data_IF_618696170939
#
_entry.id   IF_618696170939
#
_cell.length_a   1.000
_cell.length_b   1.000
_cell.length_c   1.000
_cell.angle_alpha   90.00
_cell.angle_beta   90.00
_cell.angle_gamma   90.00
#
_symmetry.space_group_name_H-M   'P 1'
#
loop_
_entity.id
_entity.type
_entity.pdbx_description
1 polymer ?
#
# COMPACT_ATOMS: atom_id res chain seq x y z
N UNK A 1 -4.07 37.53 56.59
CA UNK A 1 -3.25 36.65 56.28
C UNK A 1 -2.50 36.67 54.60
N UNK A 2 -1.55 36.51 54.80
CA UNK A 2 -1.00 37.47 53.30
C UNK A 2 -0.59 36.15 52.53
N UNK A 3 -0.97 36.00 51.25
CA UNK A 3 -0.97 35.28 49.88
C UNK A 3 0.27 35.41 49.39
N UNK A 4 1.28 34.46 49.18
CA UNK A 4 2.61 34.46 48.91
C UNK A 4 2.17 34.06 47.30
N UNK A 5 3.01 35.00 46.39
CA UNK A 5 3.06 34.92 45.10
C UNK A 5 4.48 34.46 44.85
N UNK A 6 4.25 32.78 44.49
CA UNK A 6 5.53 32.60 43.54
C UNK A 6 6.05 32.54 42.43
N UNK A 7 6.84 33.42 42.29
CA UNK A 7 7.41 33.54 40.68
C UNK A 7 8.10 31.92 40.09
N UNK A 8 7.44 31.73 38.79
CA UNK A 8 7.89 30.76 37.71
C UNK A 8 9.21 31.07 37.02
N UNK A 9 10.44 30.91 37.25
CA UNK A 9 10.87 31.33 36.12
C UNK A 9 11.11 30.31 34.71
N UNK A 10 10.77 31.02 33.67
CA UNK A 10 10.57 30.39 32.56
C UNK A 10 12.24 30.21 32.33
N UNK A 11 12.76 29.57 32.07
CA UNK A 11 14.34 29.46 31.36
C UNK A 11 13.82 28.95 29.82
N UNK A 12 13.72 29.79 28.83
CA UNK A 12 13.53 29.29 27.49
C UNK A 12 15.23 28.99 26.90
N UNK A 13 15.01 28.03 27.05
CA UNK A 13 16.42 26.79 25.77
C UNK A 13 16.03 27.16 24.89
N UNK A 14 16.31 27.96 23.53
CA UNK A 14 16.46 27.77 22.32
C UNK A 14 17.61 26.47 22.22
N UNK A 15 16.36 25.30 21.56
CA UNK A 15 16.73 24.50 20.51
C UNK A 15 16.58 25.11 19.37
N UNK A 16 17.40 25.51 18.71
CA UNK A 16 17.69 25.86 17.00
C UNK A 16 17.41 24.35 16.48
N UNK A 17 16.46 23.91 15.47
CA UNK A 17 16.69 23.32 14.84
C UNK A 17 16.77 24.03 13.60
N UNK A 18 17.89 23.34 12.76
CA UNK A 18 18.38 24.34 11.72
C UNK A 18 18.61 22.69 10.59
N UNK A 19 17.07 22.30 9.91
CA UNK A 19 16.99 20.94 9.37
C UNK A 19 15.66 22.38 8.14
N UNK A 20 16.07 23.36 7.68
CA UNK A 20 16.59 23.40 6.58
C UNK A 20 16.04 22.61 5.63
N UNK A 21 15.37 21.62 4.66
CA UNK A 21 15.66 21.02 3.53
C UNK A 21 15.02 22.32 2.48
N UNK A 22 16.20 22.57 1.86
CA UNK A 22 15.92 23.64 0.34
C UNK A 22 14.52 22.90 -0.78
N UNK A 23 13.83 23.78 -1.03
CA UNK A 23 12.89 23.05 -1.26
C UNK A 23 13.23 23.34 -3.25
N UNK A 24 12.89 22.12 -3.97
CA UNK A 24 13.73 22.18 -4.93
C UNK A 24 15.31 21.77 -5.15
N UNK A 25 15.62 20.77 -4.92
CA UNK A 25 16.48 19.67 -5.74
C UNK A 25 16.07 18.85 -6.60
N UNK A 26 16.61 19.20 -8.00
CA UNK A 26 16.26 18.89 -8.84
C UNK A 26 16.53 17.16 -8.53
N UNK A 27 16.07 16.08 -8.90
CA UNK A 27 16.22 14.69 -8.91
C UNK A 27 17.90 14.72 -9.12
N UNK A 28 18.55 14.85 -8.25
CA UNK A 28 20.24 14.68 -9.00
C UNK A 28 20.68 12.87 -9.86
N UNK A 29 20.74 13.77 -10.61
CA UNK A 29 21.61 12.35 -11.43
C UNK A 29 22.67 11.90 -10.89
N UNK A 30 22.21 10.18 -10.32
CA UNK A 30 23.10 9.84 -9.32
C UNK A 30 23.17 8.19 -9.94
N UNK A 31 24.86 7.33 -9.73
CA UNK A 31 24.37 5.73 -9.66
C UNK A 31 24.77 5.11 -8.48
N UNK A 32 23.91 4.22 -8.00
CA UNK A 32 23.94 3.42 -6.84
C UNK A 32 25.05 2.03 -7.48
N UNK A 33 25.94 1.50 -6.96
CA UNK A 33 26.90 0.36 -6.70
C UNK A 33 26.57 -0.68 -5.81
N UNK A 34 25.61 -1.72 -6.06
CA UNK A 34 25.24 -2.56 -5.02
C UNK A 34 25.79 -3.86 -5.22
N UNK A 35 26.12 -4.96 -3.95
CA UNK A 35 26.04 -6.13 -4.37
C UNK A 35 25.28 -6.85 -5.17
N UNK A 36 23.71 -6.64 -4.99
CA UNK A 36 22.51 -7.17 -5.87
C UNK A 36 21.65 -6.30 -5.66
N UNK A 37 20.89 -6.20 -7.17
CA UNK A 37 19.69 -5.59 -7.45
C UNK A 37 18.90 -6.86 -7.28
N UNK A 38 17.85 -6.51 -6.76
CA UNK A 38 16.08 -7.74 -6.52
C UNK A 38 15.20 -6.57 -8.00
N UNK A 39 15.01 -7.38 -8.65
CA UNK A 39 14.66 -6.64 -10.03
C UNK A 39 13.24 -6.91 -9.70
N UNK A 40 12.51 -7.82 -9.31
CA UNK A 40 10.93 -7.89 -9.19
C UNK A 40 9.97 -8.02 -10.11
N UNK A 41 10.71 -7.95 -11.52
CA UNK A 41 9.68 -8.24 -12.52
C UNK A 41 9.09 -9.25 -12.60
N UNK A 42 7.80 -9.21 -13.65
CA UNK A 42 7.26 -10.34 -13.95
C UNK A 42 8.00 -11.41 -15.10
N UNK A 43 8.50 -10.80 -15.72
CA UNK A 43 9.32 -11.63 -16.85
C UNK A 43 10.70 -11.72 -16.81
N UNK A 44 11.71 -12.57 -17.26
CA UNK A 44 13.16 -12.49 -17.37
C UNK A 44 13.69 -12.19 -16.03
N UNK A 45 14.80 -11.85 -15.62
CA UNK A 45 15.52 -12.05 -14.53
C UNK A 45 15.01 -11.49 -13.42
N UNK A 46 15.19 -12.24 -11.82
CA UNK A 46 14.74 -11.99 -10.82
C UNK A 46 15.86 -11.26 -10.08
N UNK A 47 17.10 -11.24 -10.19
CA UNK A 47 18.25 -10.36 -9.40
C UNK A 47 19.27 -10.57 -10.58
N UNK A 48 20.44 -9.16 -10.15
CA UNK A 48 21.19 -9.03 -10.79
C UNK A 48 21.76 -8.73 -9.88
N UNK A 49 23.93 -9.86 -9.84
CA UNK A 49 24.45 -9.47 -8.75
C UNK A 49 25.36 -8.42 -9.24
N UNK A 50 26.46 -7.77 -8.41
CA UNK A 50 27.05 -6.89 -8.78
C UNK A 50 26.79 -5.92 -9.71
N UNK A 51 25.41 -5.12 -9.68
CA UNK A 51 24.62 -4.12 -9.91
C UNK A 51 24.82 -2.56 -9.79
N UNK A 52 24.86 -2.01 -11.04
CA UNK A 52 24.64 -0.35 -10.93
C UNK A 52 23.71 -0.02 -11.65
N UNK A 53 22.36 0.48 -10.33
CA UNK A 53 21.52 1.35 -10.54
C UNK A 53 22.06 2.23 -10.90
N UNK A 54 21.37 3.05 -11.88
CA UNK A 54 21.32 4.80 -12.57
C UNK A 54 20.31 5.70 -12.37
N UNK A 55 20.33 6.21 -11.40
CA UNK A 55 18.89 7.23 -11.63
C UNK A 55 19.41 8.54 -12.17
N UNK A 56 18.27 9.30 -13.03
CA UNK A 56 18.04 10.47 -13.98
C UNK A 56 16.53 10.93 -13.58
N UNK A 57 16.74 12.08 -13.26
CA UNK A 57 15.25 12.80 -13.17
C UNK A 57 14.56 12.83 -12.50
N UNK A 58 15.07 11.76 -10.67
CA UNK A 58 13.78 10.94 -10.59
C UNK A 58 13.57 9.59 -11.02
N UNK A 59 13.78 8.93 -12.09
CA UNK A 59 14.04 7.74 -12.49
C UNK A 59 14.75 6.90 -12.75
N UNK A 60 14.48 5.32 -13.17
CA UNK A 60 15.69 4.51 -13.54
C UNK A 60 15.92 4.56 -14.70
N UNK A 61 17.50 5.21 -14.67
CA UNK A 61 17.41 5.14 -16.27
C UNK A 61 18.06 3.92 -16.75
N UNK A 62 19.10 3.20 -16.08
CA UNK A 62 19.60 1.70 -16.30
C UNK A 62 19.71 0.94 -14.90
N UNK A 63 19.55 -0.04 -15.06
CA UNK A 63 20.24 -1.45 -14.30
C UNK A 63 20.98 -2.38 -15.04
N UNK A 64 22.57 -2.43 -14.51
CA UNK A 64 23.05 -2.96 -15.32
C UNK A 64 24.36 -3.59 -14.45
N UNK A 65 25.08 -4.81 -14.53
CA UNK A 65 25.96 -5.53 -14.00
C UNK A 65 27.12 -4.32 -13.84
N UNK A 66 27.92 -4.03 -12.85
CA UNK A 66 29.09 -3.44 -12.57
C UNK A 66 30.16 -3.63 -14.36
N UNK A 67 30.17 -4.62 -14.48
CA UNK A 67 31.50 -4.90 -15.48
C UNK A 67 30.83 -4.74 -16.63
N UNK A 68 29.80 -4.33 -17.07
CA UNK A 68 29.12 -3.59 -18.40
C UNK A 68 28.51 -2.06 -18.24
N UNK A 69 29.37 -1.64 -16.85
CA UNK A 69 29.48 0.14 -16.71
C UNK A 69 30.23 0.83 -16.65
N UNK A 70 30.70 2.24 -17.65
CA UNK A 70 31.25 2.49 -17.93
C UNK A 70 30.74 4.09 -16.96
N UNK A 71 31.28 4.50 -15.78
CA UNK A 71 30.50 5.80 -15.53
C UNK A 71 30.87 6.97 -16.26
N UNK A 72 30.00 8.34 -17.00
CA UNK A 72 30.43 8.93 -17.38
C UNK A 72 30.81 10.07 -16.72
N UNK A 73 31.87 10.93 -17.52
CA UNK A 73 32.57 12.12 -17.16
C UNK A 73 31.47 12.99 -15.69
N UNK A 74 32.17 12.98 -14.53
CA UNK A 74 30.71 13.65 -13.52
C UNK A 74 30.03 13.08 -12.76
N UNK A 75 29.66 11.66 -12.74
CA UNK A 75 28.28 11.10 -12.63
C UNK A 75 28.76 10.53 -10.95
N UNK A 76 28.19 10.53 -10.19
CA UNK A 76 28.52 10.55 -8.54
C UNK A 76 27.77 8.97 -9.00
N UNK A 77 28.83 7.98 -8.26
CA UNK A 77 28.50 6.90 -8.56
C UNK A 77 28.60 6.59 -6.61
N UNK A 78 27.50 6.10 -6.30
CA UNK A 78 27.83 5.84 -4.51
C UNK A 78 27.90 3.99 -4.12
N UNK A 79 28.96 4.00 -3.49
CA UNK A 79 29.02 2.44 -3.37
C UNK A 79 28.22 1.88 -2.11
N UNK A 80 27.76 1.30 -2.21
CA UNK A 80 26.15 0.89 -1.08
C UNK A 80 26.98 -0.56 -0.82
N UNK A 81 27.70 -1.38 -1.26
CA UNK A 81 28.06 -3.08 -1.22
C UNK A 81 28.68 -2.39 0.14
N UNK A 82 28.64 -4.13 1.14
CA UNK A 82 27.82 -4.89 0.38
C UNK A 82 26.27 -5.25 0.41
N UNK A 83 25.70 -3.89 0.59
CA UNK A 83 24.27 -4.07 0.42
C UNK A 83 23.44 -4.61 -0.69
N UNK A 84 22.16 -4.73 -0.87
CA UNK A 84 21.17 -5.00 -1.68
C UNK A 84 20.77 -3.83 -2.38
N UNK A 85 19.91 -3.80 -3.32
CA UNK A 85 18.96 -2.98 -3.68
C UNK A 85 17.64 -3.34 -4.15
N UNK A 86 16.57 -3.29 -3.57
CA UNK A 86 15.23 -3.13 -3.92
C UNK A 86 14.15 -2.41 -4.52
N UNK A 87 13.03 -2.51 -5.38
CA UNK A 87 12.47 -1.84 -5.65
C UNK A 87 11.88 -0.89 -4.26
N UNK A 88 10.98 0.04 -4.33
CA UNK A 88 10.25 0.12 -2.96
C UNK A 88 8.64 -0.16 -2.61
N UNK A 89 8.33 -0.43 -1.67
CA UNK A 89 7.18 -1.74 -1.02
C UNK A 89 6.34 -0.56 -1.46
N UNK A 90 4.79 -1.45 -1.80
CA UNK A 90 3.68 -0.83 -2.13
C UNK A 90 2.62 -1.40 -1.05
N UNK A 91 2.14 -0.53 -0.27
CA UNK A 91 0.87 -1.26 0.97
C UNK A 91 -0.48 -0.52 0.43
N UNK A 92 -1.05 -1.30 -0.41
CA UNK A 92 -3.09 -1.23 -0.68
C UNK A 92 -3.52 -1.03 0.42
N UNK A 93 -3.12 -1.22 1.61
CA UNK A 93 -4.22 -0.86 2.87
C UNK A 93 -3.82 -0.23 4.09
N UNK A 94 -3.96 1.21 4.08
CA UNK A 94 -3.45 1.82 5.10
C UNK A 94 -3.95 2.99 5.40
N UNK A 95 -4.43 3.06 6.88
CA UNK A 95 -4.38 4.44 7.68
C UNK A 95 -4.41 6.03 8.00
N UNK A 96 -2.87 5.45 7.96
CA UNK A 96 -1.70 6.42 8.21
C UNK A 96 -1.44 7.85 7.20
N UNK A 97 -2.23 7.92 6.30
CA UNK A 97 -1.96 9.23 5.45
C UNK A 97 -2.13 10.41 6.18
N UNK A 98 -3.19 10.71 7.33
CA UNK A 98 -3.69 11.83 7.82
C UNK A 98 -3.85 11.45 9.10
N UNK A 99 -5.08 12.38 10.11
CA UNK A 99 -5.52 11.94 11.04
C UNK A 99 -6.16 11.07 11.04
N UNK A 100 -6.06 10.10 12.48
CA UNK A 100 -7.13 8.93 12.33
C UNK A 100 -8.65 8.98 12.57
N UNK A 101 -8.89 10.43 12.84
CA UNK A 101 -9.78 10.98 13.59
C UNK A 101 -10.93 11.29 12.06
N UNK A 102 -10.40 11.57 10.75
CA UNK A 102 -10.79 12.10 10.03
C UNK A 102 -11.10 10.96 9.26
N UNK A 103 -10.71 10.04 9.33
CA UNK A 103 -11.16 8.84 8.72
C UNK A 103 -12.54 7.84 8.23
N UNK A 104 -13.23 8.28 9.45
CA UNK A 104 -14.46 7.39 9.22
C UNK A 104 -15.52 8.58 9.76
N UNK A 105 -16.41 9.02 9.11
CA UNK A 105 -17.69 9.68 8.88
C UNK A 105 -18.63 8.54 9.03
N UNK A 106 -19.23 8.94 10.72
CA UNK A 106 -20.13 7.72 10.99
C UNK A 106 -21.58 8.30 10.72
N UNK A 107 -21.68 9.40 10.29
CA UNK A 107 -22.91 9.64 10.27
C UNK A 107 -24.45 9.26 9.15
N UNK A 108 -23.53 8.80 7.88
CA UNK A 108 -24.31 8.09 6.97
C UNK A 108 -23.61 6.66 6.88
N UNK A 109 -23.70 5.87 6.46
CA UNK A 109 -23.15 4.47 5.96
C UNK A 109 -23.03 4.09 4.77
N UNK A 110 -23.72 5.35 3.97
CA UNK A 110 -23.07 4.83 2.41
C UNK A 110 -22.19 6.59 1.89
N UNK A 111 -21.04 6.79 1.74
CA UNK A 111 -20.39 7.48 1.60
C UNK A 111 -19.90 7.96 0.02
N UNK A 112 -20.28 7.38 -0.87
CA UNK A 112 -19.53 7.38 -2.19
C UNK A 112 -18.71 9.11 -2.59
N UNK A 113 -19.35 9.80 -2.27
CA UNK A 113 -19.01 11.04 -2.82
C UNK A 113 -18.05 11.87 -1.56
N UNK A 114 -17.38 10.56 -0.48
CA UNK A 114 -16.47 11.38 0.64
C UNK A 114 -15.07 11.16 -0.15
N UNK A 115 -14.11 11.54 0.37
CA UNK A 115 -12.51 11.56 -0.14
C UNK A 115 -11.94 11.62 1.05
N UNK A 116 -10.94 10.63 1.20
CA UNK A 116 -9.78 11.47 1.95
C UNK A 116 -8.31 12.28 1.81
N UNK A 117 -8.67 12.95 0.63
CA UNK A 117 -7.31 13.47 -0.40
C UNK A 117 -7.12 15.08 1.13
N UNK A 118 -8.44 15.27 1.34
CA UNK A 118 -8.29 16.57 2.17
C UNK A 118 -7.74 16.72 3.39
N UNK A 119 -7.72 15.22 3.74
CA UNK A 119 -6.82 14.60 5.15
C UNK A 119 -5.53 14.08 5.06
N UNK A 120 -4.72 14.33 4.05
CA UNK A 120 -3.60 14.09 3.67
C UNK A 120 -2.33 14.93 4.32
N UNK A 121 -2.08 14.72 5.17
CA UNK A 121 -1.04 15.48 6.19
C UNK A 121 0.69 14.69 5.48
N UNK A 122 1.17 15.51 4.62
CA UNK A 122 2.20 15.39 3.89
C UNK A 122 3.65 14.97 4.91
N UNK A 123 3.62 15.88 5.83
CA UNK A 123 4.55 16.06 7.08
C UNK A 123 4.40 14.86 7.96
N UNK A 124 3.35 14.16 8.10
CA UNK A 124 2.56 12.54 9.16
C UNK A 124 4.07 12.13 9.61
N UNK A 125 4.39 11.67 10.83
CA UNK A 125 5.58 10.77 11.38
C UNK A 125 5.04 9.10 11.12
N UNK A 126 4.19 8.65 10.47
CA UNK A 126 3.76 7.35 9.99
C UNK A 126 4.07 7.30 8.70
N UNK A 127 4.08 8.32 8.06
CA UNK A 127 4.33 8.49 6.39
C UNK A 127 6.05 8.28 6.38
N UNK A 128 6.63 9.08 7.18
CA UNK A 128 8.20 9.07 7.75
C UNK A 128 8.83 7.71 7.90
N UNK A 129 7.96 7.01 9.10
CA UNK A 129 7.97 5.83 9.44
C UNK A 129 8.13 5.07 8.45
N UNK A 130 6.98 4.76 7.74
CA UNK A 130 6.47 4.13 6.53
C UNK A 130 7.90 4.00 5.41
N UNK A 131 8.55 5.56 5.12
CA UNK A 131 9.31 5.43 4.18
C UNK A 131 10.73 4.61 4.62
N UNK A 132 11.09 4.73 6.24
CA UNK A 132 12.42 4.97 6.82
C UNK A 132 12.19 2.77 6.96
N UNK A 133 11.05 2.21 6.57
CA UNK A 133 11.63 0.84 6.54
C UNK A 133 10.83 0.41 4.76
N UNK A 134 11.03 1.02 4.14
CA UNK A 134 11.05 1.15 2.73
C UNK A 134 10.00 0.68 1.87
N UNK A 135 8.66 1.64 2.77
CA UNK A 135 7.60 1.46 2.29
C UNK A 135 7.46 3.02 1.45
N UNK A 136 7.23 2.87 0.31
CA UNK A 136 7.29 4.15 -0.93
C UNK A 136 6.54 4.58 -1.47
N UNK A 137 5.09 3.71 -1.41
CA UNK A 137 3.88 3.84 -1.70
C UNK A 137 2.98 3.09 -0.99
N UNK A 138 1.78 4.04 -1.15
CA UNK A 138 0.56 3.56 0.01
C UNK A 138 -0.96 3.67 -0.85
N UNK A 139 -1.63 3.11 -0.72
CA UNK A 139 -2.87 3.49 -0.48
C UNK A 139 -3.67 3.51 0.31
N UNK A 140 -3.44 5.17 0.67
CA UNK A 140 -4.39 5.89 1.47
C UNK A 140 -5.95 5.63 1.61
N UNK A 141 -6.52 5.41 2.46
CA UNK A 141 -8.16 4.78 2.23
C UNK A 141 -9.19 5.53 3.65
N UNK A 142 -10.04 5.38 3.44
CA UNK A 142 -11.05 5.95 4.88
C UNK A 142 -10.95 4.69 5.33
N UNK A 143 -11.30 4.35 6.48
CA UNK A 143 -11.68 3.53 7.55
C UNK A 143 -12.94 2.43 7.48
N UNK A 144 -12.87 1.59 7.94
CA UNK A 144 -13.82 0.48 7.55
C UNK A 144 -14.95 0.66 8.45
N UNK A 145 -15.35 1.88 8.82
CA UNK A 145 -16.45 1.63 10.32
C UNK A 145 -18.11 1.88 9.79
N UNK A 146 -18.03 2.69 8.42
CA UNK A 146 -19.12 2.56 7.29
C UNK A 146 -19.14 1.51 5.86
N UNK A 147 -20.53 0.84 5.73
CA UNK A 147 -20.40 0.22 4.39
C UNK A 147 -19.70 0.88 3.35
N UNK A 148 -20.16 1.81 2.83
CA UNK A 148 -19.23 2.44 1.65
C UNK A 148 -18.55 3.90 2.32
N UNK A 149 -17.47 3.59 1.95
CA UNK A 149 -16.44 5.21 3.47
C UNK A 149 -16.18 6.11 2.77
N UNK A 150 -15.84 5.92 1.07
CA UNK A 150 -15.61 6.96 0.31
C UNK A 150 -14.42 6.97 -0.36
N UNK A 151 -14.10 7.62 -1.31
CA UNK A 151 -12.64 7.43 -1.95
C UNK A 151 -11.23 7.38 -1.26
N UNK A 152 -10.31 6.89 -1.27
CA UNK A 152 -8.85 6.50 -1.35
C UNK A 152 -8.11 7.39 -2.11
N UNK A 153 -7.03 7.12 -1.99
CA UNK A 153 -5.81 8.06 -2.56
C UNK A 153 -4.52 7.05 -2.49
N UNK A 154 -3.86 7.30 -3.87
CA UNK A 154 -2.41 6.43 -3.71
C UNK A 154 -1.77 7.77 -4.00
N UNK A 155 -0.59 7.21 -2.56
CA UNK A 155 0.37 8.41 -2.24
C UNK A 155 1.81 7.56 -2.68
N UNK A 156 2.46 8.26 -2.59
CA UNK A 156 4.20 8.54 -1.88
C UNK A 156 4.32 8.63 -1.09
N UNK A 157 5.34 8.23 -0.22
CA UNK A 157 5.72 8.13 1.31
C UNK A 157 6.71 9.25 1.31
N UNK A 158 6.72 10.21 2.14
CA UNK A 158 7.85 11.11 2.78
C UNK A 158 8.39 12.65 1.30
N UNK A 159 7.80 12.86 0.75
CA UNK A 159 7.80 13.65 -0.03
C UNK A 159 7.25 15.01 0.45
N UNK A 160 7.92 16.03 0.57
CA UNK A 160 7.15 17.12 1.16
C UNK A 160 5.90 17.73 0.76
N UNK A 161 5.16 17.73 -0.41
CA UNK A 161 3.90 18.56 -0.75
C UNK A 161 2.58 17.40 -1.05
N UNK A 162 1.71 17.66 -0.99
CA UNK A 162 1.11 17.15 -1.65
C UNK A 162 0.27 16.52 -3.02
N UNK A 163 0.94 17.81 -3.75
CA UNK A 163 0.87 17.08 -5.19
C UNK A 163 1.96 16.56 -5.31
N UNK A 164 3.34 16.51 -4.82
CA UNK A 164 4.35 15.33 -5.04
C UNK A 164 3.88 14.05 -4.90
N UNK A 165 3.32 13.95 -3.46
CA UNK A 165 3.30 12.82 -2.99
C UNK A 165 1.96 12.06 -4.08
N UNK A 166 1.10 12.50 -4.83
CA UNK A 166 -0.17 12.30 -5.21
C UNK A 166 0.33 11.56 -6.15
N UNK A 167 0.13 10.43 -6.22
CA UNK A 167 0.31 9.15 -7.31
C UNK A 167 -1.40 9.03 -8.12
N UNK A 168 -2.04 8.78 -7.90
CA UNK A 168 -3.29 9.18 -8.07
C UNK A 168 -4.84 9.25 -7.12
N UNK A 169 -5.59 10.24 -7.78
CA UNK A 169 -6.67 10.61 -7.12
C UNK A 169 -8.16 10.62 -7.65
N UNK A 170 -9.17 9.67 -8.06
CA UNK A 170 -9.18 9.00 -6.91
C UNK A 170 -8.46 7.59 -6.59
N UNK A 171 -7.91 6.60 -5.87
CA UNK A 171 -6.95 5.59 -6.02
C UNK A 171 -7.76 4.24 -5.79
N UNK A 172 -9.11 4.62 -5.18
CA UNK A 172 -10.33 3.69 -4.87
C UNK A 172 -11.26 4.03 -4.24
N UNK A 173 -12.44 3.09 -4.45
CA UNK A 173 -13.60 3.38 -3.63
C UNK A 173 -13.48 2.38 -2.53
N UNK A 174 -13.38 2.65 -0.94
CA UNK A 174 -13.45 1.85 -0.30
C UNK A 174 -14.76 1.23 0.31
N UNK A 175 -14.88 0.10 0.57
CA UNK A 175 -15.82 -0.90 0.65
C UNK A 175 -16.07 -1.55 2.12
N UNK A 176 -16.43 -1.70 3.47
CA UNK A 176 -16.06 -2.49 4.13
C UNK A 176 -17.69 -3.13 4.29
N UNK A 177 -17.25 -4.92 4.40
CA UNK A 177 -18.43 -5.70 4.73
C UNK A 177 -18.01 -6.50 6.31
N UNK A 178 -18.85 -7.01 7.09
CA UNK A 178 -18.20 -7.92 7.99
C UNK A 178 -18.77 -7.15 9.13
N UNK A 179 -18.04 -7.20 10.28
CA UNK A 179 -17.67 -7.15 11.31
C UNK A 179 -17.86 -5.26 11.99
N UNK A 180 -16.74 -4.98 11.51
CA UNK A 180 -16.24 -3.45 11.19
C UNK A 180 -17.41 -2.79 11.37
N UNK A 181 -18.67 -2.40 10.16
CA UNK A 181 -19.60 -1.73 10.36
C UNK A 181 -21.00 -1.53 10.92
N UNK A 182 -21.07 -3.02 11.59
CA UNK A 182 -21.72 -4.14 12.15
C UNK A 182 -21.18 -3.70 14.04
N UNK A 183 -20.31 -3.62 14.18
CA UNK A 183 -19.57 -2.81 15.38
C UNK A 183 -19.89 -1.92 15.93
N UNK A 184 -18.99 -1.05 14.74
CA UNK A 184 -19.14 0.60 14.99
C UNK A 184 -20.06 1.59 14.32
N UNK A 185 -20.56 0.56 13.17
CA UNK A 185 -21.84 1.50 12.80
C UNK A 185 -23.27 0.92 13.57
N UNK A 186 -24.57 1.54 13.28
CA UNK A 186 -25.79 1.21 14.03
C UNK A 186 -25.84 -0.15 14.09
N UNK A 187 -24.90 -1.35 14.27
CA UNK A 187 -25.39 -2.54 14.23
C UNK A 187 -25.88 -3.20 12.68
N UNK A 188 -25.88 -2.86 11.87
CA UNK A 188 -25.93 -2.88 10.57
C UNK A 188 -25.78 -4.50 10.27
N UNK A 189 -26.58 -5.09 9.94
CA UNK A 189 -26.19 -6.27 9.79
C UNK A 189 -25.83 -6.78 8.45
N UNK A 190 -25.10 -7.92 7.32
CA UNK A 190 -24.67 -8.31 6.38
C UNK A 190 -25.80 -8.27 5.33
N UNK A 191 -27.49 -8.48 5.38
CA UNK A 191 -28.21 -8.16 4.36
C UNK A 191 -28.37 -7.23 4.12
N UNK A 192 -28.24 -6.33 5.01
CA UNK A 192 -28.53 -4.93 4.74
C UNK A 192 -27.41 -4.14 4.05
N UNK A 193 -25.99 -4.55 4.68
CA UNK A 193 -24.81 -3.77 3.80
C UNK A 193 -24.32 -4.06 2.35
N UNK A 194 -25.26 -5.46 1.97
CA UNK A 194 -25.40 -5.99 0.65
C UNK A 194 -26.27 -5.42 -0.23
N UNK A 195 -27.22 -4.98 0.64
CA UNK A 195 -28.23 -4.27 -0.30
C UNK A 195 -27.87 -2.84 -0.44
N UNK A 196 -27.29 -1.83 0.32
CA UNK A 196 -26.36 -1.10 0.02
C UNK A 196 -25.78 -0.77 -0.89
N UNK A 197 -24.75 -2.12 -0.55
CA UNK A 197 -23.62 -1.86 -2.02
C UNK A 197 -23.98 -2.17 -3.01
N UNK A 198 -25.08 -3.16 -3.21
CA UNK A 198 -25.87 -3.47 -4.61
C UNK A 198 -26.25 -2.04 -5.14
N UNK A 199 -27.10 -1.27 -4.27
CA UNK A 199 -28.13 -0.22 -4.49
C UNK A 199 -27.15 1.10 -5.30
N UNK A 200 -25.89 1.66 -4.49
CA UNK A 200 -25.36 2.17 -5.23
C UNK A 200 -24.21 1.93 -5.86
N UNK A 201 -23.77 0.31 -6.26
CA UNK A 201 -23.14 0.50 -7.40
C UNK A 201 -23.91 0.54 -8.75
N UNK A 202 -24.92 0.11 -8.44
CA UNK A 202 -26.23 0.55 -9.82
C UNK A 202 -26.55 1.45 -10.18
N UNK A 203 -27.15 2.25 -8.60
CA UNK A 203 -27.22 4.33 -9.26
C UNK A 203 -25.64 4.90 -9.55
N UNK A 204 -24.69 4.24 -8.92
CA UNK A 204 -23.20 5.38 -9.11
C UNK A 204 -22.65 4.51 -10.90
N UNK A 205 -23.10 3.11 -11.38
CA UNK A 205 -22.66 2.86 -12.50
C UNK A 205 -23.59 3.05 -14.02
N UNK A 206 -25.13 3.41 -13.28
CA UNK A 206 -25.85 3.98 -14.05
C UNK A 206 -25.60 5.54 -14.52
N UNK A 207 -25.21 5.79 -13.82
CA UNK A 207 -24.49 7.60 -14.10
C UNK A 207 -23.59 7.77 -14.45
N UNK A 208 -22.44 7.08 -14.42
CA UNK A 208 -21.35 6.85 -14.78
C UNK A 208 -21.26 6.77 -16.57
N UNK A 209 -22.36 5.55 -16.69
CA UNK A 209 -22.35 5.28 -18.06
C UNK A 209 -23.41 6.19 -18.92
N UNK A 210 -24.09 6.86 -18.17
CA UNK A 210 -24.94 8.01 -18.60
C UNK A 210 -24.41 9.45 -19.19
N UNK A 211 -23.32 9.72 -17.86
CA UNK A 211 -22.62 10.68 -18.45
C UNK A 211 -21.21 10.30 -19.25
N UNK A 212 -20.49 8.96 -19.39
CA UNK A 212 -19.97 8.56 -20.81
C UNK A 212 -20.65 9.04 -22.05
N UNK A 213 -21.84 8.33 -21.98
CA UNK A 213 -22.57 9.09 -23.39
C UNK A 213 -23.30 10.14 -23.76
N UNK A 214 -22.99 11.13 -22.90
CA UNK A 214 -23.15 12.04 -23.18
C UNK A 214 -24.24 12.96 -22.73
N UNK A 215 -25.26 12.09 -21.98
CA UNK A 215 -26.91 12.24 -21.73
C UNK A 215 -26.91 13.65 -21.32
N UNK A 216 -27.53 14.23 -22.18
CA UNK A 216 -27.49 16.07 -22.22
C UNK A 216 -28.34 16.44 -21.14
N UNK A 217 -29.16 15.98 -20.40
CA UNK A 217 -30.01 15.90 -19.29
C UNK A 217 -29.62 15.86 -17.92
N UNK A 218 -28.66 14.96 -17.97
CA UNK A 218 -28.04 14.75 -16.69
C UNK A 218 -27.04 15.64 -16.22
N UNK A 219 -27.91 16.52 -15.23
CA UNK A 219 -27.22 17.00 -13.91
C UNK A 219 -25.70 16.51 -13.54
N UNK A 220 -24.77 17.17 -13.02
CA UNK A 220 -23.39 16.20 -12.35
C UNK A 220 -23.91 16.14 -11.08
N UNK A 221 -23.65 15.15 -10.56
CA UNK A 221 -23.66 15.12 -8.71
C UNK A 221 -22.30 14.37 -8.54
N UNK A 222 -21.72 14.98 -8.21
CA UNK A 222 -20.60 14.72 -7.60
C UNK A 222 -20.65 13.38 -6.24
N UNK A 223 -21.34 13.12 -5.84
CA UNK A 223 -21.51 11.92 -4.81
C UNK A 223 -20.99 10.50 -6.00
N UNK A 224 -21.27 10.80 -7.45
CA UNK A 224 -21.34 9.83 -8.02
C UNK A 224 -20.06 9.86 -9.23
N UNK A 225 -18.95 10.95 -8.94
CA UNK A 225 -17.82 11.57 -9.66
C UNK A 225 -16.64 10.03 -9.63
N UNK A 226 -16.79 9.28 -8.60
CA UNK A 226 -16.06 8.51 -8.01
C UNK A 226 -16.26 7.00 -9.81
N UNK A 227 -17.46 6.90 -9.58
CA UNK A 227 -17.84 5.84 -10.35
C UNK A 227 -17.66 6.07 -11.91
N UNK A 228 -17.42 7.68 -12.53
CA UNK A 228 -16.52 7.38 -13.78
C UNK A 228 -15.64 6.94 -13.76
N UNK A 229 -14.54 7.06 -12.76
CA UNK A 229 -13.12 6.45 -12.62
C UNK A 229 -12.92 5.18 -12.51
N UNK A 230 -14.11 4.40 -11.49
CA UNK A 230 -14.35 3.12 -12.04
C UNK A 230 -14.66 2.57 -13.02
N UNK A 231 -15.82 2.98 -13.77
CA UNK A 231 -16.14 2.75 -15.10
C UNK A 231 -14.82 2.73 -15.74
N UNK A 232 -14.36 4.05 -16.23
CA UNK A 232 -13.09 3.49 -16.96
C UNK A 232 -12.06 3.28 -16.46
N UNK A 233 -11.73 2.28 -15.44
CA UNK A 233 -10.81 1.37 -14.95
C UNK A 233 -9.52 2.61 -14.49
N UNK A 234 -9.92 3.79 -14.10
CA UNK A 234 -8.43 4.65 -13.54
C UNK A 234 -9.03 4.37 -12.06
N UNK A 235 -9.74 4.03 -11.47
CA UNK A 235 -10.13 3.59 -9.85
C UNK A 235 -10.14 2.43 -9.84
N UNK A 236 -10.17 1.40 -8.74
CA UNK A 236 -10.84 0.38 -8.41
C UNK A 236 -11.49 0.42 -6.96
N UNK A 237 -11.93 -1.20 -6.60
CA UNK A 237 -12.93 -1.10 -5.26
C UNK A 237 -11.36 -1.55 -4.29
N UNK A 238 -11.75 -0.92 -2.85
CA UNK A 238 -10.75 -1.59 -2.25
C UNK A 238 -11.94 -1.93 -1.11
N UNK A 239 -11.20 -3.23 -0.81
CA UNK A 239 -12.55 -3.60 0.61
C UNK A 239 -11.99 -3.71 2.06
N UNK A 240 -12.85 -4.27 2.77
CA UNK A 240 -12.42 -4.79 3.86
C UNK A 240 -13.07 -6.12 3.75
N UNK A 241 -12.67 -7.02 3.60
CA UNK A 241 -13.42 -8.56 3.90
C UNK A 241 -12.35 -9.51 4.67
N UNK A 242 -13.40 -10.04 4.96
CA UNK A 242 -12.62 -11.47 6.23
C UNK A 242 -12.72 -12.59 5.45
N UNK A 243 -14.10 -13.01 6.08
CA UNK A 243 -14.67 -14.51 5.98
C UNK A 243 -14.98 -14.99 4.63
N UNK A 244 -15.00 -15.71 4.45
CA UNK A 244 -15.22 -16.21 3.35
C UNK A 244 -16.59 -16.51 2.33
N UNK A 245 -17.26 -15.80 3.42
CA UNK A 245 -19.11 -15.51 2.63
C UNK A 245 -18.81 -14.21 2.12
N UNK A 246 -17.80 -13.23 2.78
CA UNK A 246 -17.95 -11.79 1.98
C UNK A 246 -16.91 -11.99 1.04
N UNK A 247 -15.82 -12.73 1.08
CA UNK A 247 -15.23 -11.97 -0.18
C UNK A 247 -15.81 -13.12 -1.17
N UNK A 248 -16.88 -14.28 -1.16
CA UNK A 248 -17.54 -14.66 -2.17
C UNK A 248 -18.34 -13.46 -2.77
N UNK A 249 -18.96 -12.67 -1.56
CA UNK A 249 -19.77 -11.69 -2.14
C UNK A 249 -19.25 -10.46 -2.87
N UNK A 250 -18.23 -10.20 -2.40
CA UNK A 250 -16.94 -9.43 -3.31
C UNK A 250 -16.77 -9.71 -4.79
N UNK A 251 -16.93 -11.12 -5.07
CA UNK A 251 -16.75 -11.43 -6.08
C UNK A 251 -17.85 -11.35 -6.81
N UNK A 252 -19.08 -11.96 -6.39
CA UNK A 252 -20.00 -12.36 -7.09
C UNK A 252 -20.62 -10.65 -7.64
N UNK A 253 -21.06 -9.80 -7.13
CA UNK A 253 -21.60 -8.41 -6.94
C UNK A 253 -20.79 -7.83 -7.50
N UNK A 254 -19.26 -7.04 -6.98
CA UNK A 254 -18.41 -5.92 -7.26
C UNK A 254 -17.95 -6.62 -8.52
N UNK A 255 -17.57 -7.74 -9.11
CA UNK A 255 -16.48 -8.30 -10.01
C UNK A 255 -17.47 -8.75 -11.14
N UNK A 256 -18.30 -9.72 -10.59
CA UNK A 256 -19.49 -10.54 -11.67
C UNK A 256 -20.62 -9.33 -12.00
N UNK A 257 -21.06 -9.07 -10.80
CA UNK A 257 -22.49 -8.11 -11.22
C UNK A 257 -21.84 -6.76 -12.56
N UNK A 258 -21.22 -6.32 -11.71
CA UNK A 258 -20.99 -4.69 -11.92
C UNK A 258 -19.61 -4.65 -13.12
N UNK A 259 -18.71 -5.93 -13.06
CA UNK A 259 -17.52 -5.96 -13.78
C UNK A 259 -16.24 -4.56 -13.47
N UNK A 260 -16.29 -4.00 -12.12
CA UNK A 260 -15.49 -3.57 -11.56
C UNK A 260 -14.66 -4.10 -11.19
N UNK A 261 -13.09 -3.41 -11.32
CA UNK A 261 -11.87 -3.73 -10.86
C UNK A 261 -11.84 -3.78 -9.45
N UNK A 262 -11.88 -5.18 -8.91
CA UNK A 262 -11.24 -5.29 -7.40
C UNK A 262 -10.40 -6.35 -7.36
N UNK A 263 -9.73 -6.56 -5.63
CA UNK A 263 -9.10 -7.33 -5.31
C UNK A 263 -9.65 -7.85 -3.98
N UNK A 264 -9.33 -9.29 -3.52
CA UNK A 264 -9.20 -9.71 -2.47
C UNK A 264 -8.46 -8.81 -1.42
N UNK A 265 -9.09 -8.27 -0.57
CA UNK A 265 -8.19 -7.42 0.64
C UNK A 265 -8.86 -7.86 1.90
N UNK A 266 -7.38 -8.49 2.64
CA UNK A 266 -7.33 -9.25 3.61
C UNK A 266 -7.61 -10.58 3.46
N UNK A 267 -8.92 -11.07 3.09
CA UNK A 267 -8.89 -12.48 2.56
C UNK A 267 -8.81 -13.93 4.15
N UNK A 268 -8.82 -13.19 5.37
CA UNK A 268 -8.71 -14.00 6.36
C UNK A 268 -9.39 -15.29 6.54
N UNK A 269 -9.54 -15.77 6.97
CA UNK A 269 -10.37 -16.61 7.49
C UNK A 269 -11.53 -17.11 6.80
N UNK A 270 -10.50 -18.17 6.24
CA UNK A 270 -10.91 -19.63 5.00
C UNK A 270 -11.34 -18.33 4.10
N UNK A 271 -11.21 -17.17 3.83
CA UNK A 271 -11.55 -16.35 2.69
C UNK A 271 -10.72 -17.22 1.26
N UNK A 272 -9.56 -17.83 1.17
CA UNK A 272 -8.89 -18.80 0.48
C UNK A 272 -9.82 -19.75 -0.09
N UNK A 273 -10.48 -20.02 0.68
CA UNK A 273 -11.81 -21.21 -0.45
C UNK A 273 -12.55 -19.58 -1.90
N UNK A 274 -12.98 -19.15 -1.31
CA UNK A 274 -13.54 -18.65 -2.40
C UNK A 274 -12.35 -18.54 -3.79
N UNK A 275 -10.84 -18.62 -3.68
CA UNK A 275 -9.65 -19.46 -4.80
C UNK A 275 -10.38 -19.30 -6.45
N UNK A 276 -11.34 -20.29 -6.59
CA UNK A 276 -11.50 -21.02 -7.61
C UNK A 276 -12.11 -19.96 -8.34
N UNK A 277 -13.27 -19.14 -7.47
CA UNK A 277 -13.98 -18.01 -7.90
C UNK A 277 -13.64 -16.85 -8.49
N UNK A 278 -12.22 -16.36 -7.99
CA UNK A 278 -11.55 -15.34 -7.85
C UNK A 278 -10.50 -15.11 -8.98
N UNK A 279 -9.97 -16.49 -9.68
CA UNK A 279 -9.31 -17.46 -10.43
C UNK A 279 -10.19 -16.60 -11.58
N UNK A 280 -11.15 -17.64 -11.60
CA UNK A 280 -12.74 -17.29 -12.63
C UNK A 280 -12.61 -15.81 -13.43
N UNK A 281 -12.54 -14.89 -12.08
CA UNK A 281 -13.22 -13.84 -12.24
C UNK A 281 -11.79 -12.81 -12.27
N UNK A 282 -10.66 -13.49 -12.57
CA UNK A 282 -9.22 -12.76 -12.71
C UNK A 282 -8.69 -11.91 -11.35
N UNK A 283 -9.63 -11.99 -10.41
CA UNK A 283 -9.16 -11.14 -9.30
C UNK A 283 -7.84 -11.39 -8.03
N UNK A 284 -7.17 -10.86 -7.91
CA UNK A 284 -5.71 -10.83 -7.11
C UNK A 284 -6.21 -10.65 -5.94
N UNK A 285 -5.19 -11.33 -4.92
CA UNK A 285 -5.25 -11.13 -3.60
C UNK A 285 -4.02 -10.17 -2.38
N UNK A 286 -4.97 -9.38 -1.69
CA UNK A 286 -3.71 -8.32 -0.99
C UNK A 286 -3.97 -9.19 0.61
N UNK A 287 -3.14 -9.93 0.74
CA UNK A 287 -3.71 -10.91 2.32
C UNK A 287 -2.91 -9.75 3.33
N UNK A 288 -3.35 -9.47 4.63
CA UNK A 288 -3.13 -9.19 5.32
C UNK A 288 -4.12 -8.14 6.35
N UNK A 289 -4.21 -7.78 7.73
CA UNK A 289 -2.89 -7.80 8.36
C UNK A 289 -2.63 -9.38 9.16
N UNK A 290 -3.73 -10.11 9.59
CA UNK A 290 -3.30 -11.27 9.70
C UNK A 290 -2.88 -12.52 9.04
N UNK A 291 -1.83 -13.11 8.85
CA UNK A 291 -1.27 -13.73 7.95
C UNK A 291 -1.04 -15.43 8.17
N UNK A 292 -2.31 -15.79 9.53
CA UNK A 292 -2.48 -17.20 9.57
C UNK A 292 -3.88 -17.04 10.18
N UNK A 293 -4.93 -18.30 9.79
CA UNK A 293 -5.72 -18.66 10.39
C UNK A 293 -5.20 -19.66 11.82
N UNK A 294 -5.65 -19.42 12.66
CA UNK A 294 -5.00 -20.36 14.02
C UNK A 294 -6.15 -20.44 15.18
N UNK A 295 -6.40 -21.30 15.72
CA UNK A 295 -7.39 -21.51 16.50
C UNK A 295 -7.23 -20.66 17.51
N UNK A 296 -8.81 -20.16 17.62
CA UNK A 296 -8.90 -19.58 18.72
C UNK A 296 -8.72 -19.83 20.19
N UNK A 297 -8.35 -19.56 21.35
CA UNK A 297 -8.29 -20.22 22.59
C UNK A 297 -9.96 -20.54 23.05
N UNK A 298 -10.58 -20.22 22.76
CA UNK A 298 -12.53 -20.52 22.66
C UNK A 298 -12.93 -21.91 21.96
N UNK A 299 -11.94 -22.03 20.92
CA UNK A 299 -11.83 -23.42 19.49
C UNK A 299 -11.02 -24.52 19.98
N UNK A 300 -10.63 -25.01 21.34
CA UNK A 300 -9.60 -25.94 21.29
C UNK A 300 -10.13 -27.46 20.90
N UNK A 301 -11.01 -27.28 20.24
CA UNK A 301 -12.06 -28.92 19.46
C UNK A 301 -11.26 -28.64 18.27
N UNK A 302 -10.36 -27.85 17.76
CA UNK A 302 -9.50 -27.73 16.64
C UNK A 302 -8.76 -28.36 16.49
N UNK A 303 -7.71 -28.94 15.13
CA UNK A 303 -6.68 -29.87 15.58
C UNK A 303 -5.56 -29.43 15.72
N UNK A 304 -5.35 -28.37 15.70
CA UNK A 304 -4.12 -27.48 16.55
C UNK A 304 -3.56 -26.72 14.73
N UNK A 305 -3.78 -27.17 13.46
CA UNK A 305 -3.58 -26.41 12.50
C UNK A 305 -3.78 -25.38 12.62
N UNK A 306 -1.89 -24.32 12.36
CA UNK A 306 -2.24 -23.22 11.67
C UNK A 306 -2.32 -23.25 10.24
N UNK A 307 -2.97 -22.21 9.66
CA UNK A 307 -2.77 -22.31 8.57
C UNK A 307 -2.42 -20.89 7.52
N UNK A 308 -1.47 -20.82 6.81
CA UNK A 308 -0.95 -19.78 6.21
C UNK A 308 -1.79 -19.30 5.38
N UNK A 309 -2.79 -17.90 5.46
CA UNK A 309 -3.21 -17.38 4.55
C UNK A 309 -3.07 -17.40 3.24
N UNK A 310 -1.67 -16.45 2.54
CA UNK A 310 -1.56 -15.86 1.52
C UNK A 310 -0.96 -17.20 1.06
N UNK A 311 0.04 -18.25 1.91
CA UNK A 311 0.49 -19.69 1.09
C UNK A 311 -0.96 -20.72 0.46
N UNK A 312 -2.38 -20.31 1.32
CA UNK A 312 -3.33 -21.08 0.85
C UNK A 312 -3.99 -20.67 -0.77
N UNK A 313 -3.72 -19.23 -0.62
CA UNK A 313 -4.46 -18.39 -2.18
C UNK A 313 -3.23 -18.82 -3.16
N UNK A 314 -1.62 -19.38 -2.34
CA UNK A 314 -0.97 -19.24 -3.55
C UNK A 314 -1.60 -21.19 -3.59
N UNK A 315 -1.50 -22.09 -3.22
CA UNK A 315 -1.46 -23.62 -3.01
C UNK A 315 -2.61 -23.86 -4.54
N UNK A 316 -3.74 -23.10 -4.00
CA UNK A 316 -4.79 -23.31 -5.13
C UNK A 316 -4.82 -22.35 -6.17
N UNK A 317 -3.66 -22.18 -6.00
CA UNK A 317 -3.43 -21.17 -8.00
C UNK A 317 -3.16 -19.87 -8.14
N UNK A 318 -3.11 -19.37 -7.31
CA UNK A 318 -2.83 -17.49 -7.32
C UNK A 318 -2.03 -17.06 -7.51
N UNK A 319 -1.22 -16.49 -8.55
CA UNK A 319 -0.35 -16.08 -8.87
C UNK A 319 0.21 -14.49 -8.03
N UNK A 320 -0.84 -13.91 -8.14
CA UNK A 320 -0.82 -12.19 -8.01
C UNK A 320 -0.98 -12.49 -6.18
N UNK A 321 -0.68 -12.88 -5.41
CA UNK A 321 -0.65 -12.70 -3.95
C UNK A 321 -0.08 -11.89 -3.03
N UNK A 322 -0.09 -10.76 -2.88
CA UNK A 322 0.55 -9.40 -2.26
C UNK A 322 0.11 -9.25 -1.07
N UNK A 323 0.25 -8.86 -0.21
CA UNK A 323 0.74 -8.59 1.54
C UNK A 323 0.61 -6.85 1.99
N UNK A 324 -0.73 -6.59 3.13
CA UNK A 324 -1.26 -5.55 3.62
C UNK A 324 -0.70 -5.25 5.27
N UNK A 325 -0.89 -3.95 5.97
CA UNK A 325 -0.44 -3.70 7.00
C UNK A 325 -2.21 -3.64 7.61
N UNK A 326 -3.29 -3.11 7.37
CA UNK A 326 -4.18 -2.06 7.57
C UNK A 326 -3.67 -1.31 8.62
N UNK A 327 -2.57 -0.53 7.98
CA UNK A 327 -2.08 0.41 9.35
C UNK A 327 -2.96 1.34 9.47
N UNK A 328 -3.30 1.59 10.77
CA UNK A 328 -2.13 1.08 12.10
C UNK A 328 -2.06 0.07 13.02
N UNK A 329 -3.72 -1.40 12.20
CA UNK A 329 -3.89 -2.07 13.09
C UNK A 329 -2.58 -3.41 13.26
N UNK A 330 -1.86 -3.30 11.86
CA UNK A 330 -0.20 -3.82 12.24
C UNK A 330 0.66 -1.74 11.79
N UNK A 331 1.65 -1.94 12.30
CA UNK A 331 2.55 -0.54 11.92
C UNK A 331 2.48 -0.85 10.62
N UNK A 332 2.94 0.52 9.92
CA UNK A 332 2.91 0.25 8.55
C UNK A 332 4.74 0.24 8.43
N UNK A 333 5.70 0.21 9.20
CA UNK A 333 7.15 -0.29 9.12
C UNK A 333 7.16 -1.72 9.01
N UNK A 334 5.87 -2.62 9.52
CA UNK A 334 6.04 -4.05 9.14
C UNK A 334 5.22 -4.58 8.20
N UNK A 335 5.49 -4.10 6.94
CA UNK A 335 4.84 -4.32 5.70
C UNK A 335 5.85 -6.03 5.45
N UNK A 336 7.15 -5.50 5.40
CA UNK A 336 8.45 -6.44 5.24
C UNK A 336 7.31 -8.08 6.18
N UNK A 337 7.68 -7.75 7.55
CA UNK A 337 6.88 -9.04 7.98
C UNK A 337 5.92 -9.96 7.78
N UNK A 338 4.96 -9.24 7.36
CA UNK A 338 3.41 -9.93 6.99
C UNK A 338 4.18 -11.15 5.76
N UNK A 339 5.12 -10.58 4.85
CA UNK A 339 5.50 -11.40 3.99
C UNK A 339 6.90 -12.84 4.58
N UNK A 340 7.43 -12.17 5.48
CA UNK A 340 8.45 -12.77 6.17
C UNK A 340 7.55 -14.12 6.45
N UNK A 341 6.34 -13.88 7.70
CA UNK A 341 5.29 -14.89 8.33
C UNK A 341 4.69 -15.76 7.32
N UNK A 342 4.46 -15.52 6.42
CA UNK A 342 3.66 -16.26 5.16
C UNK A 342 4.68 -16.50 4.39
N UNK A 343 5.66 -16.98 4.35
CA UNK A 343 6.54 -17.80 4.04
C UNK A 343 7.10 -18.48 5.48
N UNK A 344 7.21 -18.28 6.60
CA UNK A 344 7.09 -19.33 7.28
C UNK A 344 5.48 -20.12 7.19
N UNK A 345 4.58 -19.78 7.27
CA UNK A 345 3.15 -20.63 6.97
C UNK A 345 2.92 -21.20 5.90
N UNK A 346 3.87 -21.50 4.87
CA UNK A 346 3.87 -21.73 3.45
C UNK A 346 3.78 -21.35 2.48
N UNK A 347 3.89 -19.96 2.07
CA UNK A 347 3.84 -19.30 0.94
C UNK A 347 5.11 -19.23 0.28
N UNK A 348 5.16 -20.18 -1.14
CA UNK A 348 6.37 -20.52 -1.91
C UNK A 348 7.32 -18.94 -1.94
N UNK A 349 7.74 -18.70 -1.45
CA UNK A 349 9.14 -17.81 -1.57
C UNK A 349 10.28 -18.01 -3.12
N UNK A 350 9.98 -19.31 -3.50
CA UNK A 350 10.90 -18.91 -4.93
C UNK A 350 10.71 -18.44 -5.90
N UNK A 351 11.50 -17.85 -6.84
CA UNK A 351 11.40 -17.14 -8.04
C UNK A 351 10.90 -15.44 -7.72
N UNK A 352 11.50 -15.07 -5.85
CA UNK A 352 11.36 -13.52 -5.47
C UNK A 352 10.01 -13.24 -5.23
N UNK A 353 8.88 -14.76 -5.16
CA UNK A 353 6.90 -14.37 -4.73
C UNK A 353 7.02 -13.31 -3.59
N UNK A 354 7.93 -13.59 -2.52
CA UNK A 354 7.56 -12.40 -1.29
C UNK A 354 8.26 -11.51 -1.66
N UNK A 355 9.31 -11.17 -2.43
CA UNK A 355 9.78 -10.08 -2.98
C UNK A 355 8.74 -9.07 -3.56
N UNK A 356 8.29 -9.85 -4.53
CA UNK A 356 7.08 -9.45 -5.71
C UNK A 356 5.55 -9.25 -5.14
N UNK A 357 4.96 -9.73 -3.89
CA UNK A 357 4.04 -9.45 -3.01
C UNK A 357 4.27 -8.53 -2.25
N UNK A 358 5.26 -7.77 -2.21
CA UNK A 358 5.67 -6.52 -1.26
C UNK A 358 6.16 -5.29 -2.42
N UNK A 359 6.07 -6.03 -3.84
CA UNK A 359 6.36 -4.64 -4.97
C UNK A 359 5.53 -4.85 -6.06
N UNK A 360 6.03 -5.18 -7.16
CA UNK A 360 5.39 -5.16 -7.87
C UNK A 360 3.59 -6.13 -8.33
N UNK A 361 3.12 -6.84 -7.27
CA UNK A 361 1.95 -7.54 -7.16
C UNK A 361 0.91 -6.33 -6.81
N UNK A 362 1.38 -5.77 -5.92
CA UNK A 362 0.47 -4.65 -5.21
C UNK A 362 0.54 -3.70 -6.29
N UNK A 363 1.65 -3.18 -7.19
CA UNK A 363 1.69 -2.03 -8.01
C UNK A 363 0.57 -2.10 -9.26
N UNK A 364 0.84 -3.84 -9.46
CA UNK A 364 0.14 -3.99 -10.63
C UNK A 364 -1.39 -4.57 -10.33
N UNK A 365 -1.74 -4.84 -9.43
CA UNK A 365 -3.03 -4.67 -8.19
C UNK A 365 -3.94 -3.10 -8.64
N UNK A 366 -3.04 -2.03 -8.29
CA UNK A 366 -3.18 -0.70 -8.42
C UNK A 366 -3.25 0.14 -9.69
N UNK A 367 -2.83 -0.85 -10.92
CA UNK A 367 -2.77 -0.13 -12.27
C UNK A 367 -1.60 0.94 -11.76
N UNK A 368 -0.69 0.77 -11.39
CA UNK A 368 0.50 1.63 -11.12
C UNK A 368 1.64 0.79 -11.53
N UNK A 369 1.88 -0.18 -12.29
CA UNK A 369 3.23 -0.63 -12.33
C UNK A 369 3.63 -0.36 -13.43
N UNK A 370 3.41 0.12 -14.49
CA UNK A 370 3.99 1.35 -15.28
C UNK A 370 4.82 1.91 -14.19
N UNK A 371 4.73 2.73 -13.15
CA UNK A 371 5.41 3.58 -11.94
C UNK A 371 6.14 2.65 -11.51
N UNK A 372 6.49 2.29 -10.56
CA UNK A 372 6.75 1.63 -9.31
C UNK A 372 6.56 -0.24 -9.52
N UNK A 373 7.59 -0.44 -8.65
CA UNK A 373 6.90 -1.77 -7.98
C UNK A 373 8.28 -3.39 -8.60
N UNK A 374 9.34 -2.50 -9.75
CA UNK A 374 10.56 -3.18 -9.84
C UNK A 374 11.66 -2.78 -10.49
N UNK A 375 12.90 -3.11 -11.02
CA UNK A 375 14.06 -2.20 -11.12
C UNK A 375 14.10 -2.39 -12.64
N UNK A 376 12.92 -1.33 -13.25
CA UNK A 376 13.21 -1.22 -14.93
C UNK A 376 13.22 -0.09 -14.95
N UNK A 377 13.83 0.42 -16.09
CA UNK A 377 13.96 1.57 -17.05
C UNK A 377 13.06 2.64 -17.27
N UNK A 378 13.29 3.45 -16.51
CA UNK A 378 11.88 4.50 -17.03
C UNK A 378 10.60 4.54 -15.76
N UNK A 379 10.89 3.43 -14.93
CA UNK A 379 9.28 3.78 -13.80
C UNK A 379 10.69 4.58 -12.70
N UNK A 380 9.68 4.77 -11.75
CA UNK A 380 9.81 5.92 -10.65
C UNK A 380 11.74 5.70 -9.54
N UNK A 381 12.36 5.93 -9.55
CA UNK A 381 13.46 5.63 -8.77
C UNK A 381 13.19 5.76 -7.37
N UNK A 382 11.96 4.87 -6.71
CA UNK A 382 11.55 4.60 -5.55
C UNK A 382 12.76 3.43 -5.56
N UNK A 383 13.84 3.35 -4.89
CA UNK A 383 14.74 2.26 -4.12
C UNK A 383 15.27 2.48 -2.62
N UNK A 384 14.86 0.60 -2.69
CA UNK A 384 15.26 0.20 -1.01
C UNK A 384 16.79 -0.10 -0.84
N UNK A 385 17.74 0.90 -0.10
CA UNK A 385 19.07 -0.16 0.01
C UNK A 385 19.10 -0.86 1.46
N UNK A 386 19.39 -2.07 0.99
CA UNK A 386 19.58 -2.82 2.21
C UNK A 386 20.23 -3.82 2.89
N UNK A 387 20.19 -4.57 3.79
CA UNK A 387 21.97 -5.04 4.36
C UNK A 387 21.48 -6.73 4.13
N UNK A 388 20.58 -7.00 2.75
CA UNK A 388 20.57 -8.32 3.12
C UNK A 388 19.23 -8.65 1.90
N UNK A 389 18.69 -9.84 2.29
CA UNK A 389 17.49 -10.28 1.67
C UNK A 389 16.12 -9.64 2.59
N UNK A 390 15.28 -9.11 1.77
CA UNK A 390 14.17 -8.16 2.74
C UNK A 390 13.45 -8.68 3.29
N UNK A 391 13.19 -10.22 3.20
CA UNK A 391 12.41 -11.16 3.51
C UNK A 391 12.96 -12.22 4.89
N UNK A 392 14.15 -11.66 5.17
CA UNK A 392 15.06 -12.06 6.82
C UNK A 392 14.79 -10.93 7.49
N UNK A 393 14.16 -11.22 8.58
CA UNK A 393 13.90 -9.84 9.60
C UNK A 393 15.34 -9.19 10.62
N UNK A 394 15.82 -9.88 9.95
CA UNK A 394 17.84 -9.45 10.57
C UNK A 394 18.21 -8.11 9.58
N UNK A 395 17.66 -8.50 8.25
CA UNK A 395 17.88 -6.95 7.44
C UNK A 395 17.48 -5.96 7.78
N UNK A 396 18.49 -5.28 7.29
CA UNK A 396 18.25 -3.57 7.72
C UNK A 396 18.16 -2.48 6.82
N UNK A 397 17.03 -1.54 6.91
CA UNK A 397 17.11 -0.50 5.60
C UNK A 397 18.20 0.31 5.71
N UNK A 398 19.23 0.55 4.89
CA UNK A 398 20.07 1.47 4.82
C UNK A 398 20.01 3.24 4.50
N UNK A 399 19.44 3.10 3.55
CA UNK A 399 18.64 4.11 3.10
C UNK A 399 17.27 3.93 1.87
N UNK A 400 16.79 4.85 2.02
CA UNK A 400 15.35 4.97 1.22
C UNK A 400 15.40 5.98 -0.06
N UNK A 401 15.42 5.96 -0.84
CA UNK A 401 14.79 6.68 -2.38
C UNK A 401 13.13 6.95 -2.93
N UNK A 402 12.74 7.76 -2.50
CA UNK A 402 11.55 8.38 -3.30
C UNK A 402 11.64 8.93 -4.97
N UNK A 403 11.25 8.55 -6.15
CA UNK A 403 11.66 9.36 -7.33
C UNK A 403 12.68 10.32 -6.76
N UNK A 404 14.04 8.90 -6.75
CA UNK A 404 15.53 9.80 -6.81
C UNK A 404 15.99 10.49 -5.66
N UNK A 405 14.73 10.87 -4.89
CA UNK A 405 15.63 11.68 -3.38
C UNK A 405 15.68 10.72 -2.26
N UNK A 406 16.76 10.93 -1.82
CA UNK A 406 17.06 10.32 -0.66
C UNK A 406 15.70 11.05 0.65
N UNK A 407 15.32 10.30 0.92
CA UNK A 407 14.33 10.03 2.15
C UNK A 407 14.57 9.96 3.72
N UNK A 408 15.16 8.60 3.79
CA UNK A 408 16.10 8.29 4.95
C UNK A 408 17.15 7.82 4.55
N UNK A 409 17.81 7.77 5.38
CA UNK A 409 19.36 7.34 5.38
C UNK A 409 19.83 7.18 7.23
N UNK A 410 19.89 5.59 7.69
CA UNK A 410 20.04 4.79 8.74
C UNK A 410 21.08 5.57 9.33
N UNK A 411 20.88 6.18 10.78
CA UNK A 411 22.27 6.43 11.47
C UNK A 411 23.41 5.98 11.86
N UNK A 412 23.94 5.57 11.91
CA UNK A 412 25.37 4.87 12.53
C UNK A 412 24.90 4.37 13.93
N UNK A 413 25.20 2.98 14.30
CA UNK A 413 24.97 2.95 15.34
C UNK A 413 25.97 3.34 16.16
N UNK A 414 25.50 4.11 17.69
CA UNK A 414 26.17 4.79 18.25
C UNK A 414 26.89 3.55 19.24
N UNK A 415 28.16 3.51 19.45
CA UNK A 415 28.72 2.60 19.88
C UNK A 415 28.64 3.02 21.39
N UNK A 416 28.25 2.10 21.88
CA UNK A 416 27.97 2.27 23.48
C UNK A 416 28.75 1.86 24.37
#
# INVERSE_FOLDING_TARGET
>A
MPVLLAAALVVTGGVASTARTDPAASAATFALHASKALLATFDGPQTLDDAIVVVENGKIARVVAAREFEAPAGLAVLDVRPNWISPGFVDLHSHVGGNGADINDMVLQVNAGLRVSPVVEPENLELRRAAAAGVTTILFIPGSGTNISGAGILLKTALPTYDEMRVRDPGSLKIAQGDNPTRWGYGMGRGLMNYHIRTELARGMSYAKRRAAGDPVLERNIRFDVFEDLLAKRAQVSTHTQIYALVSYTLQIIRREFGIDVYIDHGEWKGYLATPEALELGVPAICGPREIDAPGGRSMDYDGRITGIAGEYQRRGMTLVGFNTDAPVVPQDELFLQATMSLHYGFDGRAMQGVRGLTIVPAKVAGIDARVGSLEKGKDADLVVISGDPLDPRSKIERVYVEGRLVHEREPARER
#
